data_IF_996771514644
#
_entry.id   IF_996771514644
#
_cell.length_a   1.000
_cell.length_b   1.000
_cell.length_c   1.000
_cell.angle_alpha   90.00
_cell.angle_beta   90.00
_cell.angle_gamma   90.00
#
_symmetry.space_group_name_H-M   'P 1'
#
loop_
_entity.id
_entity.type
_entity.pdbx_description
1 polymer ?
#
# COMPACT_ATOMS: atom_id res chain seq x y z
N UNK A 1 6.65 9.53 -20.80
CA UNK A 1 5.68 10.32 -21.91
C UNK A 1 5.09 11.30 -21.35
N UNK A 2 5.15 12.66 -21.91
CA UNK A 2 4.44 13.44 -21.70
C UNK A 2 3.12 13.45 -22.38
N UNK A 3 2.01 14.46 -22.19
CA UNK A 3 0.52 14.48 -22.51
C UNK A 3 -0.34 15.57 -22.29
N UNK A 4 -1.33 16.07 -22.80
CA UNK A 4 -2.09 17.11 -22.18
C UNK A 4 -2.87 16.12 -21.05
N UNK A 5 -3.41 15.47 -20.44
CA UNK A 5 -4.22 14.57 -19.68
C UNK A 5 -3.19 14.56 -18.16
N UNK A 6 -3.99 14.04 -17.18
CA UNK A 6 -3.40 14.06 -15.81
C UNK A 6 -3.26 12.61 -15.80
N UNK A 7 -2.45 11.97 -16.81
CA UNK A 7 -1.74 10.69 -16.60
C UNK A 7 -3.03 9.37 -17.65
N UNK A 8 -3.41 8.40 -16.70
CA UNK A 8 -4.07 7.48 -17.14
C UNK A 8 -5.96 7.27 -16.33
N UNK A 9 -6.75 7.87 -16.90
CA UNK A 9 -7.87 7.78 -15.66
C UNK A 9 -8.74 6.58 -16.10
N UNK A 10 -8.99 5.60 -14.65
CA UNK A 10 -9.95 4.70 -14.87
C UNK A 10 -11.25 4.94 -14.05
N UNK A 11 -12.26 5.01 -14.65
CA UNK A 11 -13.64 5.44 -14.14
C UNK A 11 -13.55 6.94 -13.88
N UNK A 12 -12.71 7.91 -14.25
CA UNK A 12 -13.07 9.00 -13.82
C UNK A 12 -11.85 10.16 -13.38
N UNK A 13 -11.28 8.75 -12.54
CA UNK A 13 -10.52 9.28 -11.82
C UNK A 13 -9.21 8.75 -12.15
N UNK A 14 -7.85 9.84 -11.43
CA UNK A 14 -6.87 9.10 -11.91
C UNK A 14 -6.10 8.24 -11.10
N UNK A 15 -5.51 7.48 -12.29
CA UNK A 15 -4.82 5.70 -11.72
C UNK A 15 -3.00 6.13 -11.27
N UNK A 16 -3.25 6.44 -10.04
CA UNK A 16 -1.09 6.73 -9.47
C UNK A 16 -0.41 5.59 -9.93
N UNK A 17 -0.86 4.30 -10.22
CA UNK A 17 0.19 3.22 -10.52
C UNK A 17 -0.58 2.45 -11.15
N UNK A 18 -0.27 1.95 -11.98
CA UNK A 18 -0.84 0.72 -13.20
C UNK A 18 0.11 -0.47 -13.11
N UNK A 19 0.28 -1.47 -12.82
CA UNK A 19 0.30 -2.86 -13.19
C UNK A 19 0.41 -2.91 -14.58
N UNK A 20 2.09 -3.32 -15.50
CA UNK A 20 1.96 -3.91 -16.80
C UNK A 20 0.55 -4.80 -17.34
N UNK A 21 0.31 -5.96 -16.69
CA UNK A 21 -0.87 -7.09 -16.57
C UNK A 21 -1.85 -6.11 -16.99
N UNK A 22 -2.50 -5.56 -15.90
CA UNK A 22 -3.45 -4.34 -15.40
C UNK A 22 -3.73 -3.56 -16.90
N UNK A 23 -2.38 -2.76 -17.78
CA UNK A 23 -2.72 -2.33 -18.27
C UNK A 23 -2.65 -2.46 -19.48
N UNK A 24 -2.30 -4.10 -19.84
CA UNK A 24 -2.43 -4.92 -21.30
C UNK A 24 -4.00 -5.29 -21.38
N UNK A 25 -4.36 -5.29 -19.70
CA UNK A 25 -5.92 -5.80 -20.37
C UNK A 25 -6.79 -4.61 -20.25
N UNK A 26 -6.63 -3.16 -19.63
CA UNK A 26 -7.09 -2.02 -20.71
C UNK A 26 -6.80 -1.75 -21.90
N UNK A 27 -6.04 -2.10 -22.62
CA UNK A 27 -5.65 -2.14 -23.62
C UNK A 27 -6.21 -2.45 -24.89
N UNK A 28 -6.92 -3.81 -24.29
CA UNK A 28 -7.44 -5.23 -25.10
C UNK A 28 -9.14 -4.96 -24.61
N UNK A 29 -9.69 -4.40 -23.80
CA UNK A 29 -10.96 -4.06 -23.47
C UNK A 29 -11.30 -3.16 -23.94
N UNK A 30 -12.47 -3.39 -24.77
CA UNK A 30 -13.19 -2.80 -25.61
C UNK A 30 -14.01 -1.53 -24.42
N UNK A 31 -14.34 -1.97 -22.93
CA UNK A 31 -15.16 -1.13 -22.07
C UNK A 31 -13.97 -0.45 -21.16
N UNK A 32 -12.75 -0.18 -21.41
CA UNK A 32 -11.52 0.22 -20.71
C UNK A 32 -11.88 1.81 -21.70
N UNK A 33 -12.19 2.35 -20.58
CA UNK A 33 -12.31 4.10 -21.32
C UNK A 33 -11.19 4.86 -20.90
N UNK A 34 -9.99 4.83 -22.05
CA UNK A 34 -8.91 5.24 -21.78
C UNK A 34 -9.08 6.89 -22.46
N UNK A 35 -8.22 7.76 -22.12
CA UNK A 35 -8.68 8.94 -22.85
C UNK A 35 -7.44 9.09 -24.39
N UNK A 36 -8.50 9.22 -25.69
CA UNK A 36 -7.86 8.98 -26.65
C UNK A 36 -5.98 9.57 -26.91
N UNK A 37 -5.98 10.74 -25.74
CA UNK A 37 -4.89 11.69 -26.08
C UNK A 37 -4.19 10.90 -25.15
N UNK A 38 -4.25 9.98 -24.20
CA UNK A 38 -3.57 9.02 -23.60
C UNK A 38 -3.16 8.01 -23.90
N UNK A 39 -3.77 7.26 -24.95
CA UNK A 39 -4.32 5.86 -25.41
C UNK A 39 -2.80 5.90 -25.82
N UNK A 40 -2.21 6.31 -27.06
CA UNK A 40 -1.10 6.17 -27.76
C UNK A 40 0.77 6.14 -26.93
N UNK A 41 0.19 7.01 -25.50
CA UNK A 41 1.46 7.07 -25.00
C UNK A 41 1.65 5.77 -24.04
N UNK A 42 0.02 5.00 -23.71
CA UNK A 42 -0.17 4.09 -22.81
C UNK A 42 -0.05 2.56 -23.85
N UNK A 43 0.01 3.05 -24.81
CA UNK A 43 0.75 1.67 -25.98
C UNK A 43 2.12 1.44 -25.66
N UNK A 44 2.60 2.95 -25.70
CA UNK A 44 4.39 3.04 -25.68
C UNK A 44 4.40 2.30 -25.07
N UNK A 45 4.45 2.73 -23.62
CA UNK A 45 4.24 2.41 -22.33
C UNK A 45 4.42 0.89 -22.21
N UNK A 46 3.46 0.25 -22.72
CA UNK A 46 3.55 -0.96 -22.36
C UNK A 46 4.39 -1.89 -23.30
N UNK A 47 4.68 -1.26 -24.44
CA UNK A 47 5.90 -1.76 -25.54
C UNK A 47 7.05 -1.68 -24.58
N UNK A 48 7.64 -0.70 -24.10
CA UNK A 48 8.60 -0.19 -23.48
C UNK A 48 8.95 -1.53 -21.91
N UNK A 49 7.97 -1.32 -21.31
CA UNK A 49 7.92 -2.61 -19.84
C UNK A 49 8.04 -3.93 -20.65
N UNK A 50 7.67 -4.26 -21.67
CA UNK A 50 7.99 -5.48 -22.57
C UNK A 50 8.93 -6.09 -22.45
N UNK A 51 10.02 -5.32 -22.39
CA UNK A 51 11.48 -5.37 -22.88
C UNK A 51 12.12 -5.38 -21.38
N UNK A 52 13.14 -6.28 -21.45
CA UNK A 52 14.15 -6.45 -20.47
C UNK A 52 14.70 -5.36 -19.22
N UNK A 53 15.20 -3.93 -20.33
CA UNK A 53 15.59 -2.83 -20.07
C UNK A 53 14.80 -1.81 -18.99
N UNK A 54 13.42 -2.00 -19.16
CA UNK A 54 12.92 -1.17 -18.61
C UNK A 54 12.01 -1.45 -17.54
N UNK A 55 11.72 -0.81 -16.07
CA UNK A 55 10.87 -1.55 -15.65
C UNK A 55 9.69 -0.48 -14.93
N UNK A 56 9.82 0.85 -15.58
CA UNK A 56 8.88 1.78 -15.51
C UNK A 56 8.72 2.65 -15.76
N UNK A 57 7.30 3.19 -16.27
CA UNK A 57 6.93 4.08 -17.27
C UNK A 57 6.02 5.02 -16.79
N UNK A 58 6.41 6.16 -16.76
CA UNK A 58 5.52 7.48 -16.47
C UNK A 58 4.74 8.73 -17.28
N UNK A 59 3.19 8.51 -16.99
CA UNK A 59 2.79 9.39 -18.29
C UNK A 59 2.24 10.30 -17.31
N UNK A 60 2.40 12.06 -17.51
CA UNK A 60 2.50 12.78 -17.13
C UNK A 60 1.65 14.04 -17.93
N UNK A 61 1.25 14.87 -17.27
CA UNK A 61 0.78 16.28 -18.51
C UNK A 61 1.68 17.01 -18.51
N UNK A 62 1.75 17.31 -19.57
CA UNK A 62 3.27 18.38 -19.90
C UNK A 62 2.77 19.93 -19.75
N UNK A 63 1.64 20.18 -19.00
CA UNK A 63 0.48 21.90 -18.99
C UNK A 63 0.68 21.87 -18.02
N UNK A 64 1.01 20.58 -16.59
CA UNK A 64 0.95 20.84 -15.46
C UNK A 64 2.55 21.67 -15.02
N UNK A 65 2.42 23.02 -14.34
CA UNK A 65 3.47 23.40 -13.62
C UNK A 65 4.25 22.22 -12.57
N UNK A 66 5.97 22.43 -13.11
CA UNK A 66 6.88 21.68 -12.15
C UNK A 66 5.90 20.55 -12.20
N UNK A 67 5.02 19.61 -13.08
CA UNK A 67 4.67 17.83 -13.03
C UNK A 67 5.82 17.21 -13.17
N UNK A 68 6.83 17.46 -14.07
CA UNK A 68 7.82 16.74 -14.09
C UNK A 68 9.33 16.69 -12.58
N UNK A 69 8.48 17.76 -12.11
CA UNK A 69 9.47 17.56 -10.70
C UNK A 69 9.09 17.19 -9.84
N UNK A 70 7.33 17.45 -9.64
CA UNK A 70 6.55 16.37 -8.70
C UNK A 70 6.49 15.17 -8.82
N UNK A 71 6.80 14.88 -10.10
CA UNK A 71 6.64 13.26 -10.11
C UNK A 71 8.24 12.66 -10.36
N UNK A 72 9.40 13.65 -10.25
CA UNK A 72 10.79 12.73 -9.62
C UNK A 72 11.35 12.97 -8.14
N UNK A 73 10.08 14.05 -7.54
CA UNK A 73 10.81 14.53 -6.59
C UNK A 73 9.88 14.13 -4.94
N UNK A 74 8.76 13.64 -5.85
CA UNK A 74 7.24 13.82 -4.61
C UNK A 74 7.52 11.92 -5.15
N UNK A 75 6.53 11.80 -3.85
CA UNK A 75 6.08 10.23 -3.56
C UNK A 75 5.29 9.45 -4.05
N UNK A 76 4.31 10.54 -4.43
CA UNK A 76 3.02 10.50 -5.17
C UNK A 76 3.20 10.87 -6.62
N UNK A 77 3.55 11.48 -6.65
CA UNK A 77 3.66 12.15 -7.91
C UNK A 77 2.25 12.90 -8.71
N UNK A 78 2.59 13.51 -10.21
CA UNK A 78 1.26 14.17 -10.95
C UNK A 78 0.93 13.20 -11.31
N UNK A 79 1.37 12.09 -12.04
CA UNK A 79 0.94 11.48 -13.27
C UNK A 79 0.58 10.38 -13.06
N UNK A 80 1.13 8.76 -13.99
CA UNK A 80 0.39 7.99 -13.46
C UNK A 80 1.88 7.24 -14.06
N UNK A 81 2.46 5.67 -12.93
CA UNK A 81 3.15 5.53 -13.08
C UNK A 81 2.84 4.06 -13.78
N UNK A 82 3.56 3.47 -14.59
CA UNK A 82 3.17 2.02 -14.97
C UNK A 82 4.37 1.26 -14.62
N UNK A 83 4.64 -0.11 -14.23
CA UNK A 83 5.33 -0.78 -13.73
C UNK A 83 5.48 -2.19 -14.31
N UNK A 84 6.36 -2.78 -14.60
CA UNK A 84 6.53 -4.50 -14.93
C UNK A 84 7.05 -5.16 -13.49
N UNK A 85 8.00 -4.48 -13.04
CA UNK A 85 8.44 -5.52 -11.35
C UNK A 85 7.40 -4.92 -10.43
N UNK A 86 7.83 -5.39 -8.79
CA UNK A 86 7.15 -5.85 -7.74
C UNK A 86 7.44 -4.59 -7.03
N UNK A 87 7.25 -3.51 -7.46
CA UNK A 87 6.74 -1.62 -7.00
C UNK A 87 6.99 -1.93 -5.86
N UNK A 88 5.20 -2.51 -5.40
CA UNK A 88 4.42 -2.25 -3.76
C UNK A 88 4.80 -4.26 -3.57
N UNK A 89 4.58 -4.33 -2.59
CA UNK A 89 4.72 -6.18 -1.84
C UNK A 89 4.19 -6.04 -0.94
N UNK A 90 3.60 -6.86 -0.15
CA UNK A 90 3.69 -7.11 1.26
C UNK A 90 3.97 -8.42 1.55
N UNK A 91 4.98 -8.66 2.97
CA UNK A 91 5.40 -9.29 3.20
C UNK A 91 5.97 -9.58 4.31
N UNK A 92 6.22 -10.72 5.20
CA UNK A 92 6.84 -11.23 6.46
C UNK A 92 8.27 -10.00 6.36
N UNK A 93 8.12 -9.06 8.20
CA UNK A 93 9.56 -8.30 8.38
C UNK A 93 10.79 -9.34 8.68
N UNK A 94 11.72 -8.80 7.92
CA UNK A 94 12.66 -9.38 8.11
C UNK A 94 13.55 -9.09 9.51
N UNK A 95 14.33 -9.32 10.46
CA UNK A 95 15.56 -8.88 11.52
C UNK A 95 15.99 -7.21 11.55
N UNK A 96 16.56 -6.92 10.32
CA UNK A 96 17.09 -5.67 9.65
C UNK A 96 15.75 -5.18 9.22
N UNK A 97 14.44 -5.50 9.16
CA UNK A 97 13.27 -4.02 9.26
C UNK A 97 12.64 -3.66 10.53
N UNK A 98 13.52 -4.38 11.77
CA UNK A 98 13.26 -3.99 13.12
C UNK A 98 13.58 -2.70 13.37
N UNK A 99 14.84 -2.17 12.70
CA UNK A 99 14.98 -0.70 13.55
C UNK A 99 14.48 0.59 12.57
N UNK A 100 13.46 0.18 11.00
CA UNK A 100 12.82 0.81 10.36
C UNK A 100 11.33 1.08 10.77
N UNK A 101 11.04 -0.12 11.39
CA UNK A 101 9.36 -0.08 12.00
C UNK A 101 9.68 0.66 13.72
N UNK A 102 10.70 0.76 14.22
CA UNK A 102 10.80 1.47 15.01
C UNK A 102 10.71 3.01 15.14
N UNK A 103 11.60 3.31 14.12
CA UNK A 103 11.57 4.91 14.12
C UNK A 103 10.05 5.10 13.40
N UNK A 104 9.41 4.42 12.30
CA UNK A 104 8.05 4.96 11.84
C UNK A 104 7.08 5.15 12.92
N UNK A 105 7.12 3.71 14.14
CA UNK A 105 6.19 3.88 15.03
C UNK A 105 6.52 5.03 16.22
N UNK A 106 7.93 5.55 16.47
CA UNK A 106 8.33 6.40 17.08
C UNK A 106 7.59 8.24 16.94
N UNK A 107 7.17 8.14 15.92
CA UNK A 107 6.36 9.22 14.90
C UNK A 107 5.37 9.19 14.81
N UNK A 108 4.51 8.29 14.74
CA UNK A 108 3.45 7.64 15.02
C UNK A 108 2.85 8.06 16.93
N UNK A 109 3.60 7.28 17.62
CA UNK A 109 3.08 7.73 19.01
C UNK A 109 3.00 9.15 19.51
N UNK A 110 4.28 9.74 18.86
CA UNK A 110 3.98 11.36 19.57
C UNK A 110 2.82 12.50 18.51
N UNK A 111 1.96 10.94 17.63
CA UNK A 111 1.17 11.87 16.75
C UNK A 111 -0.63 11.72 17.05
N UNK A 112 -0.83 10.33 17.47
CA UNK A 112 -1.52 9.34 18.03
C UNK A 112 -1.78 8.95 19.61
N UNK A 113 -0.94 8.82 20.37
CA UNK A 113 -0.84 8.63 21.52
C UNK A 113 -1.19 7.47 21.38
N UNK A 114 -0.19 6.77 20.52
CA UNK A 114 -0.48 4.75 20.83
C UNK A 114 0.94 4.50 21.68
N UNK A 115 0.87 3.56 22.36
CA UNK A 115 1.51 2.79 23.01
C UNK A 115 3.01 2.69 22.44
N UNK A 116 4.40 3.23 22.23
CA UNK A 116 5.15 2.81 21.88
C UNK A 116 5.67 1.51 22.38
N UNK A 117 6.33 0.71 21.40
CA UNK A 117 6.89 -0.57 21.80
C UNK A 117 8.64 0.01 21.36
N UNK A 118 9.72 -0.75 22.50
CA UNK A 118 10.44 -0.34 22.13
C UNK A 118 11.22 -1.51 21.02
N UNK A 119 12.47 -0.82 20.84
CA UNK A 119 13.41 -1.72 19.75
C UNK A 119 13.35 -3.32 20.00
N UNK A 120 13.85 -3.75 21.34
CA UNK A 120 13.63 -5.11 21.64
C UNK A 120 12.78 -5.87 21.78
N UNK A 121 11.51 -4.89 21.95
CA UNK A 121 9.76 -5.80 21.79
C UNK A 121 10.10 -5.84 20.27
N UNK A 122 10.03 -5.51 19.66
CA UNK A 122 10.12 -5.59 17.85
C UNK A 122 11.00 -6.22 17.47
N UNK A 123 12.08 -6.69 17.97
CA UNK A 123 13.32 -7.32 17.24
C UNK A 123 12.46 -9.02 18.03
N UNK A 124 12.29 -8.87 19.13
CA UNK A 124 11.70 -10.23 19.69
C UNK A 124 10.73 -11.31 19.10
N UNK A 125 9.70 -9.84 18.44
CA UNK A 125 8.49 -10.17 17.80
C UNK A 125 8.40 -10.40 16.24
N UNK A 126 9.64 -9.92 15.67
CA UNK A 126 9.56 -9.35 14.44
C UNK A 126 9.21 -10.55 13.48
N UNK A 127 8.85 -11.64 13.63
CA UNK A 127 7.97 -12.70 12.69
C UNK A 127 6.74 -12.57 12.53
N UNK A 128 6.16 -12.03 13.60
CA UNK A 128 4.93 -11.57 13.58
C UNK A 128 4.05 -10.41 13.03
N UNK A 129 5.29 -9.54 12.12
CA UNK A 129 4.88 -8.16 11.54
C UNK A 129 5.23 -8.62 9.92
N UNK A 130 4.09 -7.98 9.39
CA UNK A 130 3.90 -8.06 7.94
C UNK A 130 4.06 -6.25 7.69
N UNK A 131 4.85 -6.23 6.48
CA UNK A 131 4.96 -4.90 6.21
C UNK A 131 4.46 -4.86 4.80
N UNK A 132 4.03 -3.69 4.57
CA UNK A 132 4.03 -2.95 2.97
C UNK A 132 5.27 -1.85 2.89
N UNK A 133 5.52 -2.76 1.56
CA UNK A 133 6.56 -1.74 0.92
C UNK A 133 6.91 -1.58 -0.26
N UNK A 134 7.20 0.17 -0.25
CA UNK A 134 7.32 0.49 -1.80
C UNK A 134 8.55 1.02 -1.76
N UNK A 135 9.26 0.56 -3.32
CA UNK A 135 10.73 0.42 -3.41
C UNK A 135 11.68 0.24 -2.66
N UNK A 136 11.06 -1.00 -1.66
CA UNK A 136 12.28 -1.09 -0.62
C UNK A 136 12.23 -0.41 -0.02
N UNK A 137 11.52 0.66 0.45
CA UNK A 137 11.02 1.52 1.63
C UNK A 137 9.76 0.94 2.33
N UNK A 138 9.73 0.76 3.56
CA UNK A 138 8.35 0.12 4.91
C UNK A 138 7.71 1.26 4.76
N UNK A 139 6.37 1.43 4.21
CA UNK A 139 5.66 2.39 4.44
C UNK A 139 4.41 2.25 5.26
N UNK A 140 4.56 0.78 5.70
CA UNK A 140 3.31 0.47 6.65
C UNK A 140 3.21 -0.70 7.10
N UNK A 141 2.96 -0.82 8.14
CA UNK A 141 3.50 -2.21 9.17
C UNK A 141 2.23 -2.72 10.20
N UNK A 142 2.04 -4.18 10.53
CA UNK A 142 1.07 -4.37 11.46
C UNK A 142 1.75 -5.45 12.13
N UNK A 143 0.99 -5.55 13.14
CA UNK A 143 1.54 -7.03 14.04
C UNK A 143 0.62 -8.11 14.03
N UNK A 144 0.43 -9.33 13.91
CA UNK A 144 -0.51 -10.27 14.01
C UNK A 144 -0.12 -11.27 14.99
N UNK A 145 -0.49 -11.14 16.44
CA UNK A 145 -0.39 -11.66 17.62
C UNK A 145 -1.37 -12.93 17.79
N UNK A 146 -0.33 -14.19 18.26
CA UNK A 146 -1.38 -15.26 18.28
C UNK A 146 -1.89 -14.58 20.26
N UNK A 147 -3.16 -15.42 20.19
CA UNK A 147 -3.57 -15.00 21.34
C UNK A 147 -3.50 -16.33 22.26
N UNK A 148 -3.71 -17.79 21.26
CA UNK A 148 -3.87 -18.89 21.62
C UNK A 148 -4.70 -19.24 21.15
N UNK A 149 -5.92 -20.85 21.82
CA UNK A 149 -6.99 -20.96 21.35
C UNK A 149 -7.70 -20.63 19.79
N UNK A 150 -6.80 -20.02 18.99
CA UNK A 150 -7.44 -19.95 17.85
C UNK A 150 -7.93 -18.51 17.47
N UNK A 151 -7.43 -17.75 18.15
CA UNK A 151 -7.55 -15.94 18.53
C UNK A 151 -6.29 -15.29 18.44
N UNK A 152 -6.24 -14.15 17.52
CA UNK A 152 -5.10 -13.55 17.09
C UNK A 152 -5.87 -11.99 17.50
N UNK A 153 -4.37 -11.33 17.30
CA UNK A 153 -5.25 -9.77 17.60
C UNK A 153 -4.57 -9.40 16.36
N UNK A 154 -4.29 -8.57 15.66
CA UNK A 154 -4.31 -7.39 14.73
C UNK A 154 -3.50 -6.20 15.51
N UNK A 155 -2.38 -6.17 15.59
CA UNK A 155 -2.20 -5.41 16.69
C UNK A 155 -1.00 -4.28 15.87
N UNK A 156 -0.82 -2.79 16.29
CA UNK A 156 0.44 -1.97 15.93
C UNK A 156 0.38 -1.54 14.51
N UNK A 157 -1.31 -1.80 13.75
CA UNK A 157 -0.77 -1.15 12.72
C UNK A 157 -0.85 0.28 12.14
N UNK A 158 0.23 0.30 11.64
CA UNK A 158 0.87 1.97 11.22
C UNK A 158 0.71 2.02 9.67
N UNK A 159 0.31 3.29 9.38
CA UNK A 159 0.34 3.85 7.70
C UNK A 159 1.18 4.96 7.93
N UNK A 160 2.30 5.45 7.44
CA UNK A 160 3.25 6.29 7.05
C UNK A 160 1.78 7.68 6.28
N UNK A 161 1.97 9.22 7.62
CA UNK A 161 0.95 9.87 7.08
C UNK A 161 1.06 10.11 5.59
N UNK A 162 2.04 10.09 5.16
CA UNK A 162 2.03 10.29 3.40
C UNK A 162 0.98 9.99 2.62
N UNK A 163 0.73 8.28 3.20
CA UNK A 163 0.58 7.13 2.70
C UNK A 163 -0.78 6.76 3.07
N UNK A 164 -1.45 7.64 3.86
CA UNK A 164 -3.02 7.74 4.23
C UNK A 164 -3.92 8.10 3.69
N UNK A 165 -5.30 7.41 3.61
CA UNK A 165 -6.02 7.60 2.39
C UNK A 165 -5.86 7.21 1.18
N UNK A 166 -4.63 6.65 0.65
CA UNK A 166 -4.69 5.33 -0.37
C UNK A 166 -4.47 4.29 -0.45
N UNK A 167 -5.30 3.73 0.95
CA UNK A 167 -5.87 2.45 0.41
C UNK A 167 -5.07 1.25 0.94
N UNK A 168 -3.52 1.87 1.53
CA UNK A 168 -2.61 1.04 2.24
C UNK A 168 -2.64 0.48 3.07
N UNK A 169 -3.27 0.97 4.40
CA UNK A 169 -3.72 0.25 5.45
C UNK A 169 -4.89 -0.86 4.93
N UNK A 170 -5.78 -1.03 4.38
CA UNK A 170 -6.87 -2.13 4.14
C UNK A 170 -6.32 -2.69 3.37
N UNK A 171 -5.62 -2.66 2.71
CA UNK A 171 -5.10 -3.59 1.58
C UNK A 171 -4.04 -4.37 2.40
N UNK A 172 -3.59 -3.99 3.66
CA UNK A 172 -2.35 -4.52 4.39
C UNK A 172 -2.73 -5.56 5.60
N UNK A 173 -4.37 -4.57 5.90
CA UNK A 173 -5.47 -5.35 6.75
C UNK A 173 -5.67 -6.91 5.91
N UNK A 174 -6.19 -6.23 4.75
CA UNK A 174 -6.79 -7.97 3.95
C UNK A 174 -6.21 -8.58 3.58
N UNK A 175 -4.55 -8.30 4.14
CA UNK A 175 -3.87 -9.40 3.89
C UNK A 175 -3.67 -10.02 4.99
N UNK A 176 -3.73 -9.32 6.15
CA UNK A 176 -3.26 -10.12 7.27
C UNK A 176 -4.31 -11.14 7.45
N UNK A 177 -5.94 -10.21 7.51
CA UNK A 177 -7.30 -11.66 7.53
C UNK A 177 -7.37 -12.98 6.56
N UNK A 178 -6.05 -12.89 5.67
CA UNK A 178 -6.11 -13.72 4.85
C UNK A 178 -5.17 -14.57 5.23
N UNK A 179 -4.04 -14.54 5.82
CA UNK A 179 -2.82 -15.11 6.86
C UNK A 179 -3.33 -15.61 7.67
N UNK A 180 -3.93 -14.63 8.61
CA UNK A 180 -4.83 -15.48 9.70
C UNK A 180 -5.62 -16.58 9.24
N UNK A 181 -6.49 -16.50 8.33
CA UNK A 181 -7.27 -17.90 7.48
C UNK A 181 -6.58 -19.11 7.25
N UNK A 182 -5.51 -18.77 6.79
CA UNK A 182 -4.49 -19.85 6.30
C UNK A 182 -3.99 -20.43 7.23
N UNK A 183 -3.82 -19.51 8.84
CA UNK A 183 -3.24 -20.16 9.72
C UNK A 183 -4.08 -20.45 10.26
N UNK A 184 -5.32 -21.32 10.13
CA UNK A 184 -6.38 -22.00 10.97
C UNK A 184 -7.02 -21.16 12.74
N UNK A 185 -6.23 -19.41 12.26
CA UNK A 185 -7.54 -18.61 13.92
C UNK A 185 -9.09 -18.65 13.06
N UNK A 186 -9.99 -19.07 14.36
CA UNK A 186 -11.26 -18.56 14.47
C UNK A 186 -11.51 -17.20 14.17
N UNK A 187 -10.91 -16.30 15.33
CA UNK A 187 -11.61 -15.21 15.82
C UNK A 187 -9.75 -14.13 15.58
N UNK A 188 -10.34 -13.04 14.83
CA UNK A 188 -8.96 -12.15 14.70
C UNK A 188 -10.00 -10.89 15.64
N UNK A 189 -9.07 -10.04 16.46
CA UNK A 189 -9.08 -9.11 17.06
C UNK A 189 -8.21 -7.85 16.83
N UNK A 190 -9.07 -6.94 16.69
CA UNK A 190 -8.33 -5.26 16.68
C UNK A 190 -8.65 -4.32 17.88
N UNK A 191 -7.73 -3.66 19.09
CA UNK A 191 -8.35 -3.19 19.88
C UNK A 191 -7.81 -1.55 19.32
N UNK A 192 -8.60 -0.88 19.49
CA UNK A 192 -8.82 0.38 18.93
C UNK A 192 -9.74 1.46 19.68
N UNK A 193 -9.19 2.35 20.12
CA UNK A 193 -9.67 3.74 21.15
C UNK A 193 -10.28 4.77 19.86
N UNK A 194 -9.43 4.96 18.66
CA UNK A 194 -9.68 5.98 17.34
C UNK A 194 -9.92 5.83 16.49
N UNK A 195 -9.64 4.36 15.89
CA UNK A 195 -9.68 3.59 14.41
C UNK A 195 -10.65 2.86 14.35
N UNK A 196 -11.48 3.00 14.89
CA UNK A 196 -12.89 1.79 15.63
C UNK A 196 -14.01 2.07 13.71
N UNK A 197 -13.60 3.42 12.77
CA UNK A 197 -14.24 3.35 11.84
C UNK A 197 -13.85 2.87 10.58
N UNK A 198 -12.47 3.03 10.36
CA UNK A 198 -11.06 2.25 9.97
C UNK A 198 -11.56 1.23 10.14
N UNK A 199 -11.55 0.14 11.24
CA UNK A 199 -11.61 -1.58 10.95
C UNK A 199 -13.65 -1.46 10.44
N UNK A 200 -14.29 -1.28 10.86
CA UNK A 200 -15.62 -1.62 10.28
C UNK A 200 -15.17 -1.37 8.97
N UNK A 201 -14.88 -0.98 8.58
CA UNK A 201 -14.48 -0.22 6.94
C UNK A 201 -14.11 -2.04 6.36
N UNK A 202 -12.90 -2.57 7.48
CA UNK A 202 -12.28 -3.51 7.10
C UNK A 202 -12.37 -5.03 7.52
N UNK A 203 -14.23 -4.58 7.61
CA UNK A 203 -15.11 -5.55 7.91
C UNK A 203 -15.02 -6.54 9.51
N UNK A 204 -14.57 -5.72 10.23
CA UNK A 204 -14.47 -6.04 11.49
C UNK A 204 -15.96 -5.34 12.42
N UNK A 205 -15.91 -5.97 13.35
CA UNK A 205 -17.74 -5.90 14.39
C UNK A 205 -17.14 -5.45 15.78
N UNK A 206 -17.36 -4.39 15.88
CA UNK A 206 -17.38 -3.68 17.32
C UNK A 206 -17.83 -5.15 18.16
N UNK A 207 -17.21 -5.11 19.41
CA UNK A 207 -17.51 -6.42 20.73
C UNK A 207 -17.29 -5.56 21.85
N UNK A 208 -17.81 -6.07 22.95
CA UNK A 208 -17.39 -5.96 24.16
C UNK A 208 -16.55 -6.50 24.71
N UNK A 209 -15.48 -5.96 25.60
CA UNK A 209 -15.08 -7.68 26.28
C UNK A 209 -16.00 -8.45 26.69
N UNK A 210 -16.02 -9.88 26.49
CA UNK A 210 -16.64 -10.98 27.27
C UNK A 210 -15.80 -10.74 29.02
N UNK A 211 -16.72 -10.65 29.84
CA UNK A 211 -16.57 -10.47 31.35
C UNK A 211 -15.86 -12.14 31.82
#
# INVERSE_FOLDING_TARGET
>A
YITVTNGLATNGERAIAVPLNKLMEMLESKKAQIDPRALSKAKFAAKALDSTFTSRAHILNGMEYACLLTEVFDTVGCGTMIYADEYQKIRKARPNDASAIYNISKISVKEQNLVQRTLDEIQSNIQNYFIYEIDGSIIAFVCLNDLGEGCAELASLHVQHFYQGHNVGKTLVDYVIKTAKEQNYKKLFALSTKSAPFFLVCNFSETSPES
#
